data_IF_306019036303
#
_entry.id   IF_306019036303
#
_cell.length_a   1.000
_cell.length_b   1.000
_cell.length_c   1.000
_cell.angle_alpha   90.00
_cell.angle_beta   90.00
_cell.angle_gamma   90.00
#
_symmetry.space_group_name_H-M   'P 1'
#
loop_
_entity.id
_entity.type
_entity.pdbx_description
1 polymer ?
#
# COMPACT_ATOMS: atom_id res chain seq x y z
N UNK A 1 24.89 -19.08 -15.85
CA UNK A 1 25.38 -17.92 -15.34
C UNK A 1 24.69 -17.57 -13.73
N UNK A 2 25.85 -17.17 -13.14
CA UNK A 2 25.42 -16.98 -11.42
C UNK A 2 24.59 -15.50 -11.20
N UNK A 3 23.70 -15.59 -10.62
CA UNK A 3 22.86 -14.49 -10.35
C UNK A 3 24.20 -13.16 -9.90
N UNK A 4 23.85 -12.01 -10.14
CA UNK A 4 24.36 -11.17 -9.14
C UNK A 4 24.09 -10.93 -7.85
N UNK A 5 24.62 -10.37 -6.67
CA UNK A 5 24.00 -9.90 -4.92
C UNK A 5 22.79 -9.26 -4.96
N UNK A 6 23.03 -8.04 -6.16
CA UNK A 6 21.62 -7.47 -6.16
C UNK A 6 20.42 -8.32 -6.90
N UNK A 7 20.42 -9.01 -7.80
CA UNK A 7 19.49 -9.89 -8.22
C UNK A 7 18.93 -10.44 -7.58
N UNK A 8 20.02 -11.18 -6.91
CA UNK A 8 19.57 -12.13 -5.83
C UNK A 8 18.68 -11.70 -4.69
N UNK A 9 18.92 -10.64 -4.06
CA UNK A 9 18.33 -9.63 -3.40
C UNK A 9 16.92 -8.81 -3.47
N UNK A 10 17.08 -8.70 -4.92
CA UNK A 10 15.59 -8.46 -5.78
C UNK A 10 14.33 -9.94 -5.70
N UNK A 11 15.51 -10.67 -5.90
CA UNK A 11 13.97 -12.08 -6.27
C UNK A 11 14.14 -12.74 -4.71
N UNK A 12 14.38 -12.03 -3.63
CA UNK A 12 14.18 -12.89 -2.34
C UNK A 12 12.91 -11.57 -1.98
N UNK A 13 12.89 -10.45 -2.08
CA UNK A 13 12.33 -9.39 -2.45
C UNK A 13 10.45 -9.95 -2.54
N UNK A 14 10.91 -10.11 -3.74
CA UNK A 14 10.03 -10.45 -4.66
C UNK A 14 9.10 -11.64 -3.76
N UNK A 15 9.90 -12.87 -3.71
CA UNK A 15 9.19 -14.04 -3.16
C UNK A 15 8.80 -13.65 -1.96
N UNK A 16 9.12 -12.53 -0.66
CA UNK A 16 8.90 -12.68 0.43
C UNK A 16 7.75 -11.53 -0.09
N UNK A 17 7.61 -10.90 -0.89
CA UNK A 17 6.28 -9.61 -0.75
C UNK A 17 4.82 -11.21 -1.27
N UNK A 18 5.43 -11.88 -2.53
CA UNK A 18 4.07 -12.61 -2.71
C UNK A 18 3.94 -13.46 -1.89
N UNK A 19 4.38 -14.13 -1.05
CA UNK A 19 4.06 -14.71 0.48
C UNK A 19 3.59 -14.11 1.88
N UNK A 20 3.99 -12.88 1.90
CA UNK A 20 3.54 -12.16 2.94
C UNK A 20 2.15 -11.38 2.68
N UNK A 21 1.54 -10.78 1.66
CA UNK A 21 0.83 -10.45 0.80
C UNK A 21 -0.33 -11.51 1.14
N UNK A 22 -0.34 -12.74 1.01
CA UNK A 22 -1.31 -13.78 0.99
C UNK A 22 -1.45 -14.82 2.31
N UNK A 23 -0.31 -14.68 2.74
CA UNK A 23 -0.20 -16.17 3.95
C UNK A 23 0.31 -15.07 5.05
N UNK A 24 -0.11 -13.62 5.19
CA UNK A 24 0.34 -13.01 6.26
C UNK A 24 1.57 -12.73 6.56
N UNK A 25 2.38 -11.56 7.57
CA UNK A 25 3.74 -11.46 8.16
C UNK A 25 3.99 -12.29 9.11
N UNK A 26 3.31 -12.64 10.43
CA UNK A 26 3.83 -13.52 10.75
C UNK A 26 3.62 -14.95 10.67
N UNK A 27 2.88 -15.71 9.95
CA UNK A 27 3.14 -16.71 9.50
C UNK A 27 3.78 -17.67 8.70
N UNK A 28 4.18 -16.79 7.72
CA UNK A 28 5.74 -16.69 6.61
C UNK A 28 6.59 -16.95 7.16
N UNK A 29 7.37 -18.44 7.34
CA UNK A 29 9.08 -18.90 7.69
C UNK A 29 10.03 -18.22 6.78
N UNK A 30 11.19 -17.94 6.98
CA UNK A 30 12.78 -18.05 6.32
C UNK A 30 12.53 -18.67 5.36
N UNK A 31 12.46 -20.22 5.72
CA UNK A 31 12.29 -21.79 4.96
C UNK A 31 11.45 -21.34 3.67
N UNK A 32 9.95 -20.57 4.10
CA UNK A 32 9.14 -20.99 2.79
C UNK A 32 9.65 -19.69 2.29
N UNK A 33 10.26 -18.69 2.30
CA UNK A 33 10.74 -17.96 1.72
C UNK A 33 12.27 -17.81 0.59
N UNK A 34 13.13 -18.96 1.33
CA UNK A 34 14.39 -19.44 0.75
C UNK A 34 14.06 -20.58 -0.10
N UNK A 35 12.89 -21.30 0.01
CA UNK A 35 12.65 -22.21 -1.21
C UNK A 35 12.03 -21.66 -2.40
N UNK A 36 11.25 -20.25 -1.96
CA UNK A 36 10.53 -19.94 -3.15
C UNK A 36 11.36 -19.05 -3.99
N UNK A 37 12.15 -18.26 -3.32
CA UNK A 37 13.26 -17.23 -4.12
C UNK A 37 14.47 -18.44 -4.60
N UNK A 38 14.64 -19.76 -4.68
CA UNK A 38 15.22 -20.83 -5.09
C UNK A 38 16.63 -20.66 -4.33
N UNK A 39 16.77 -20.67 -3.25
CA UNK A 39 18.12 -20.25 -2.47
C UNK A 39 18.07 -21.13 -1.20
N UNK A 40 19.63 -21.27 -0.69
CA UNK A 40 19.34 -22.08 0.67
C UNK A 40 19.09 -21.10 1.66
N UNK A 41 18.48 -21.07 2.93
CA UNK A 41 18.70 -20.70 4.45
C UNK A 41 19.46 -20.09 4.58
N UNK A 42 20.74 -20.36 4.63
CA UNK A 42 21.78 -19.81 4.63
C UNK A 42 22.48 -19.21 3.79
N UNK A 43 21.95 -18.54 2.51
CA UNK A 43 21.78 -17.99 1.49
C UNK A 43 21.08 -16.63 1.62
N UNK A 44 20.31 -16.66 2.36
CA UNK A 44 18.92 -15.80 2.70
C UNK A 44 19.50 -15.02 3.94
N UNK A 45 20.15 -15.73 4.79
CA UNK A 45 20.76 -15.01 5.79
C UNK A 45 21.79 -13.93 5.69
N UNK A 46 23.25 -14.22 4.36
CA UNK A 46 23.99 -13.41 3.94
C UNK A 46 22.75 -11.93 3.17
N UNK A 47 21.66 -12.06 3.19
CA UNK A 47 21.29 -10.85 2.57
C UNK A 47 20.68 -10.21 3.91
N UNK A 48 19.96 -11.03 4.45
CA UNK A 48 18.67 -10.31 5.30
C UNK A 48 18.96 -10.96 6.50
N UNK A 49 19.61 -10.13 7.79
CA UNK A 49 19.93 -10.91 9.40
C UNK A 49 19.02 -11.49 10.39
N UNK A 50 17.46 -10.86 9.87
CA UNK A 50 16.38 -11.77 10.63
C UNK A 50 14.82 -11.57 9.45
N UNK A 51 13.88 -11.77 10.04
CA UNK A 51 12.78 -11.86 9.29
C UNK A 51 12.22 -10.26 9.25
N UNK A 52 12.51 -9.83 10.52
CA UNK A 52 11.51 -8.05 10.50
C UNK A 52 12.67 -7.59 9.85
N UNK A 53 14.43 -7.71 9.74
CA UNK A 53 14.49 -7.09 8.98
C UNK A 53 14.08 -7.07 7.32
N UNK A 54 13.92 -8.55 6.85
CA UNK A 54 13.60 -8.94 5.43
C UNK A 54 12.31 -8.42 5.33
N UNK A 55 11.22 -8.29 6.35
CA UNK A 55 9.55 -8.04 6.37
C UNK A 55 9.47 -6.28 6.23
N UNK A 56 10.67 -5.81 6.85
CA UNK A 56 11.22 -4.12 6.67
C UNK A 56 11.88 -3.89 5.28
N UNK A 57 12.58 -4.27 4.61
CA UNK A 57 12.97 -3.92 3.42
C UNK A 57 11.86 -4.65 2.45
N UNK A 58 10.97 -5.69 2.31
CA UNK A 58 10.09 -6.08 1.70
C UNK A 58 9.26 -5.17 1.63
N UNK A 59 8.70 -4.30 2.51
CA UNK A 59 7.49 -3.16 2.68
C UNK A 59 8.15 -2.11 2.44
N UNK A 60 10.00 -1.56 2.59
CA UNK A 60 10.19 -0.69 1.81
C UNK A 60 10.42 -0.75 0.22
N UNK A 61 10.93 -1.64 -0.52
CA UNK A 61 10.16 -2.04 -1.86
C UNK A 61 9.19 -2.37 -2.33
N UNK A 62 8.39 -2.57 -1.58
CA UNK A 62 6.68 -2.62 -2.29
C UNK A 62 6.31 -1.00 -2.07
N UNK A 63 6.66 -0.57 -1.81
CA UNK A 63 6.53 1.00 -1.07
C UNK A 63 6.92 2.06 -2.19
N UNK A 64 8.27 1.71 -2.68
CA UNK A 64 8.97 2.58 -4.04
C UNK A 64 8.17 1.99 -5.20
N UNK A 65 7.52 1.15 -5.51
CA UNK A 65 6.98 -0.05 -6.36
C UNK A 65 5.63 0.83 -6.45
N UNK A 66 4.48 0.96 -5.29
CA UNK A 66 3.84 1.39 -5.15
C UNK A 66 3.42 3.05 -5.56
N UNK A 67 3.82 3.37 -4.73
CA UNK A 67 4.06 4.68 -5.61
C UNK A 67 4.68 5.22 -6.70
N UNK A 68 5.50 4.91 -6.95
CA UNK A 68 6.11 4.62 -8.74
C UNK A 68 4.61 4.51 -9.56
N UNK A 69 3.96 3.36 -9.50
CA UNK A 69 3.08 3.14 -10.17
C UNK A 69 1.43 4.00 -9.86
N UNK A 70 1.31 4.28 -8.82
CA UNK A 70 0.27 5.75 -8.06
C UNK A 70 0.71 6.57 -9.38
N UNK A 71 1.92 7.16 -9.49
CA UNK A 71 2.68 8.09 -10.00
C UNK A 71 2.36 8.06 -11.76
N UNK A 72 2.37 7.00 -12.07
CA UNK A 72 2.89 6.71 -13.68
C UNK A 72 1.84 6.39 -13.77
N UNK A 73 0.21 6.00 -13.45
CA UNK A 73 -1.09 6.12 -13.29
C UNK A 73 -2.09 7.10 -13.82
N UNK A 74 -1.53 7.90 -12.71
CA UNK A 74 -1.95 9.20 -12.49
C UNK A 74 -1.96 10.03 -14.12
N UNK A 75 -3.73 10.45 -14.23
CA UNK A 75 -3.49 11.41 -15.18
C UNK A 75 -4.02 12.45 -14.57
N UNK A 76 -3.63 13.84 -15.27
CA UNK A 76 -3.45 15.53 -14.74
C UNK A 76 -5.08 15.14 -14.53
N UNK A 77 -5.47 15.82 -13.99
CA UNK A 77 -7.57 16.29 -13.71
C UNK A 77 -6.80 17.81 -13.58
N UNK A 78 -8.61 18.15 -14.18
CA UNK A 78 -9.00 19.46 -14.21
C UNK A 78 -9.82 20.47 -13.12
N UNK A 79 -10.54 19.01 -12.58
CA UNK A 79 -11.02 19.12 -11.46
C UNK A 79 -11.32 18.31 -10.20
N UNK A 80 -11.18 18.45 -9.13
CA UNK A 80 -10.79 17.48 -8.30
C UNK A 80 -12.30 16.45 -7.96
N UNK A 81 -13.04 16.43 -8.99
CA UNK A 81 -13.95 15.55 -9.24
C UNK A 81 -13.43 14.27 -9.59
N UNK A 82 -12.86 15.00 -11.27
CA UNK A 82 -11.75 14.00 -12.46
C UNK A 82 -10.99 13.27 -11.04
N UNK A 83 -10.34 13.92 -10.18
CA UNK A 83 -9.03 13.53 -9.87
C UNK A 83 -9.09 12.40 -8.65
N UNK A 84 -10.60 12.44 -7.85
CA UNK A 84 -11.28 11.09 -7.32
C UNK A 84 -11.51 10.32 -8.06
N UNK A 85 -12.62 10.09 -8.92
CA UNK A 85 -12.70 9.54 -10.14
C UNK A 85 -11.08 8.77 -10.35
N UNK A 86 -10.41 9.49 -11.07
CA UNK A 86 -8.98 8.77 -11.59
C UNK A 86 -8.28 7.61 -10.62
N UNK A 87 -8.30 8.38 -9.03
CA UNK A 87 -7.90 7.45 -8.26
C UNK A 87 -8.48 6.35 -7.88
N UNK A 88 -9.62 6.23 -7.43
CA UNK A 88 -10.95 5.14 -7.26
C UNK A 88 -10.55 4.29 -8.33
N UNK A 89 -10.76 4.62 -9.53
CA UNK A 89 -10.83 3.39 -10.75
C UNK A 89 -9.41 2.79 -10.66
N UNK A 90 -8.11 3.18 -10.38
CA UNK A 90 -6.73 2.72 -10.15
C UNK A 90 -6.95 1.82 -8.93
N UNK A 91 -7.90 2.35 -7.93
CA UNK A 91 -8.32 1.26 -6.63
C UNK A 91 -8.95 -0.05 -7.14
N UNK A 92 -9.84 0.49 -7.90
CA UNK A 92 -10.92 -0.55 -8.04
C UNK A 92 -10.41 -1.85 -8.79
N UNK A 93 -9.48 -1.22 -10.21
CA UNK A 93 -8.58 -2.12 -10.75
C UNK A 93 -7.67 -2.91 -10.48
N UNK A 94 -7.06 -2.49 -8.78
CA UNK A 94 -6.14 -3.08 -7.86
C UNK A 94 -7.30 -4.08 -7.17
N UNK A 95 -8.06 -3.59 -6.45
CA UNK A 95 -8.80 -4.71 -6.08
C UNK A 95 -9.26 -5.70 -6.52
N UNK A 96 -9.77 -5.72 -8.15
CA UNK A 96 -9.91 -6.71 -8.86
C UNK A 96 -9.36 -7.94 -9.65
N UNK A 97 -7.81 -7.55 -9.06
CA UNK A 97 -6.48 -8.44 -9.59
C UNK A 97 -6.68 -9.86 -9.07
N UNK A 98 -6.89 -10.91 -9.78
CA UNK A 98 -6.55 -12.07 -8.86
C UNK A 98 -5.65 -12.29 -7.81
N UNK A 99 -6.08 -13.06 -6.60
CA UNK A 99 -5.43 -12.89 -5.53
C UNK A 99 -5.01 -11.53 -4.79
N UNK A 100 -5.82 -10.51 -4.77
CA UNK A 100 -5.66 -9.23 -4.35
C UNK A 100 -6.75 -10.03 -2.95
N UNK A 101 -5.50 -9.47 -1.33
CA UNK A 101 -5.97 -10.07 -0.22
C UNK A 101 -5.88 -8.71 0.59
N UNK A 102 -6.38 -7.51 0.30
CA UNK A 102 -6.52 -6.37 1.16
C UNK A 102 -4.94 -5.47 1.22
N UNK A 103 -4.98 -4.40 1.81
CA UNK A 103 -3.91 -3.32 2.16
C UNK A 103 -2.82 -4.17 3.20
N UNK A 104 -1.18 -4.47 2.07
CA UNK A 104 -0.35 -5.00 3.18
C UNK A 104 0.05 -4.41 3.94
N UNK A 105 0.43 -3.01 3.60
CA UNK A 105 0.55 -2.01 4.55
C UNK A 105 0.21 -1.92 6.47
N UNK A 106 -1.53 -1.94 5.90
CA UNK A 106 -2.20 -1.80 7.41
C UNK A 106 -2.05 -3.74 8.09
N UNK A 107 -2.36 -4.26 7.11
CA UNK A 107 -1.92 -5.72 7.90
C UNK A 107 -0.99 -5.69 8.10
N UNK A 108 0.45 -5.55 8.04
CA UNK A 108 1.31 -5.58 8.62
C UNK A 108 1.37 -5.23 9.93
N UNK A 109 0.74 -3.66 10.01
CA UNK A 109 0.87 -2.87 11.32
C UNK A 109 -0.29 -3.57 12.52
N UNK A 110 -1.25 -4.05 11.76
CA UNK A 110 -2.53 -4.16 12.84
C UNK A 110 -1.45 -6.01 13.22
N UNK A 111 -1.13 -6.90 12.29
CA UNK A 111 -0.16 -7.92 13.00
C UNK A 111 0.79 -8.00 13.58
N UNK A 112 1.85 -6.40 13.67
CA UNK A 112 2.98 -5.93 14.23
C UNK A 112 2.24 -5.40 15.84
N UNK A 113 1.16 -5.46 15.92
CA UNK A 113 0.74 -4.22 16.93
C UNK A 113 0.99 -4.15 18.16
N UNK A 114 1.57 -5.57 18.79
CA UNK A 114 2.01 -5.65 20.26
C UNK A 114 3.66 -5.32 20.08
N UNK A 115 4.45 -5.40 19.01
CA UNK A 115 5.50 -4.80 18.68
C UNK A 115 5.38 -3.54 18.29
N UNK A 116 5.37 -2.36 19.71
CA UNK A 116 5.35 -1.10 19.12
C UNK A 116 6.96 -0.49 18.42
N UNK A 117 8.18 -1.03 18.60
CA UNK A 117 9.47 -0.86 18.23
C UNK A 117 9.95 -1.54 16.62
N UNK A 118 8.95 -2.23 16.32
CA UNK A 118 9.33 -3.43 14.88
C UNK A 118 9.23 -2.28 13.89
N UNK A 119 10.08 -2.02 13.37
CA UNK A 119 11.07 -1.25 11.92
C UNK A 119 9.85 -1.08 10.42
N UNK A 120 9.12 -2.46 10.52
CA UNK A 120 7.96 -2.38 9.31
C UNK A 120 6.68 -1.57 9.73
N UNK A 121 6.47 -1.25 11.37
CA UNK A 121 5.44 -0.08 11.38
C UNK A 121 5.66 1.32 10.95
N UNK A 122 7.03 1.52 11.36
CA UNK A 122 7.73 2.50 11.00
C UNK A 122 7.44 2.89 9.36
N UNK A 123 7.82 1.78 8.52
CA UNK A 123 7.61 1.99 6.97
C UNK A 123 6.12 2.08 6.54
N UNK A 124 5.70 1.21 7.20
CA UNK A 124 4.01 1.52 6.97
C UNK A 124 3.47 2.94 6.75
N UNK A 125 3.92 3.21 8.14
CA UNK A 125 3.70 4.65 8.03
C UNK A 125 3.95 5.97 7.42
N UNK A 126 5.24 5.93 6.97
CA UNK A 126 6.21 6.59 5.76
C UNK A 126 5.19 6.39 4.48
N UNK A 127 4.84 4.85 4.00
CA UNK A 127 4.35 5.37 2.88
C UNK A 127 2.48 5.50 2.81
N UNK A 128 1.68 5.49 4.09
CA UNK A 128 0.58 6.27 4.41
C UNK A 128 0.68 7.50 4.45
N UNK A 129 1.43 8.16 5.10
CA UNK A 129 1.86 9.57 4.88
C UNK A 129 2.25 9.91 3.37
N UNK A 130 3.05 9.20 2.56
CA UNK A 130 3.01 9.78 1.28
C UNK A 130 2.00 9.49 0.48
N UNK A 131 1.46 8.79 0.26
CA UNK A 131 0.35 8.71 -0.42
C UNK A 131 -0.78 9.99 0.23
N UNK A 132 -0.88 10.02 1.65
CA UNK A 132 -2.16 11.46 1.46
C UNK A 132 -1.37 12.64 1.57
N UNK A 133 -0.07 12.42 1.59
CA UNK A 133 0.48 13.82 0.27
C UNK A 133 0.34 14.06 -1.07
N UNK A 134 0.83 12.82 -1.75
CA UNK A 134 0.12 12.79 -2.80
C UNK A 134 -0.66 13.66 -3.50
N UNK A 135 -2.36 12.56 -2.41
CA UNK A 135 -3.31 13.41 -3.30
C UNK A 135 -3.74 14.26 -2.67
N UNK A 136 -3.18 14.68 -1.22
CA UNK A 136 -2.94 16.55 -0.64
C UNK A 136 -2.46 17.31 -2.23
N UNK A 137 -1.31 17.16 -2.44
CA UNK A 137 -0.39 17.81 -3.66
C UNK A 137 -1.55 17.77 -4.94
N UNK A 138 -2.15 16.73 -5.55
CA UNK A 138 -3.15 16.46 -6.57
C UNK A 138 -4.00 17.57 -6.50
N UNK A 139 -5.31 17.00 -5.53
CA UNK A 139 -5.75 18.06 -4.71
C UNK A 139 -5.79 19.00 -5.06
N UNK A 140 -4.85 20.04 -4.88
CA UNK A 140 -4.25 21.40 -4.54
C UNK A 140 -4.35 21.77 -6.04
N UNK A 141 -3.91 21.03 -6.76
CA UNK A 141 -3.52 21.52 -8.42
C UNK A 141 -4.71 21.39 -9.01
N UNK A 142 -6.06 20.96 -8.47
CA UNK A 142 -7.00 20.98 -8.91
C UNK A 142 -7.81 22.33 -8.04
N UNK A 143 -7.43 23.41 -7.61
CA UNK A 143 -7.90 24.25 -7.04
C UNK A 143 -8.98 23.60 -5.42
N UNK A 144 -8.76 22.82 -5.17
CA UNK A 144 -9.29 21.91 -3.75
C UNK A 144 -9.11 22.77 -2.80
N UNK A 145 -9.85 23.61 -1.63
CA UNK A 145 -9.43 23.95 -0.74
C UNK A 145 -9.29 23.16 0.36
N UNK A 146 -8.58 23.31 1.57
CA UNK A 146 -8.00 22.61 2.71
C UNK A 146 -7.46 20.76 1.84
N UNK A 147 -6.90 20.64 1.01
CA UNK A 147 -6.68 19.92 0.35
C UNK A 147 -5.79 18.87 1.19
N UNK A 148 -5.28 19.27 2.06
CA UNK A 148 -4.51 18.73 3.04
C UNK A 148 -5.83 17.62 4.36
N UNK A 149 -6.53 18.61 4.55
CA UNK A 149 -8.19 17.80 5.37
C UNK A 149 -8.36 16.72 4.23
N UNK A 150 -9.02 17.40 3.15
CA UNK A 150 -9.54 16.15 1.89
C UNK A 150 -8.68 14.76 1.33
N UNK A 151 -7.62 15.20 1.41
CA UNK A 151 -6.52 13.79 1.53
C UNK A 151 -6.63 12.46 3.13
N UNK A 152 -6.90 13.37 4.14
CA UNK A 152 -7.10 12.61 4.48
C UNK A 152 -8.20 11.75 4.69
N UNK A 153 -9.77 12.52 4.74
CA UNK A 153 -10.81 11.94 4.44
C UNK A 153 -10.71 11.21 3.28
N UNK A 154 -10.04 11.17 2.29
CA UNK A 154 -10.42 10.60 0.85
C UNK A 154 -9.32 8.75 1.18
N UNK A 155 -8.09 9.24 2.58
CA UNK A 155 -7.47 8.12 2.80
C UNK A 155 -8.45 7.36 3.53
N UNK A 156 -9.20 7.92 5.03
CA UNK A 156 -9.82 7.32 5.50
C UNK A 156 -11.03 6.43 4.88
N UNK A 157 -11.73 7.24 3.66
CA UNK A 157 -12.66 6.80 2.65
C UNK A 157 -12.15 4.84 1.98
N UNK A 158 -10.88 5.08 1.46
CA UNK A 158 -9.63 4.55 0.19
C UNK A 158 -9.28 3.09 1.73
N UNK A 159 -9.31 3.40 3.05
CA UNK A 159 -9.02 2.31 3.87
C UNK A 159 -10.04 1.58 4.56
N UNK A 160 -11.63 2.18 4.52
CA UNK A 160 -13.23 1.48 4.81
C UNK A 160 -12.86 0.68 3.56
N UNK A 161 -13.03 1.28 2.55
CA UNK A 161 -13.64 0.56 1.52
C UNK A 161 -12.71 -0.74 1.28
N UNK A 162 -11.49 -0.71 1.28
CA UNK A 162 -10.48 -1.79 1.20
C UNK A 162 -10.68 -2.98 1.94
N UNK A 163 -10.85 -2.62 3.46
CA UNK A 163 -11.68 -3.39 4.58
C UNK A 163 -12.86 -3.99 4.25
N UNK A 164 -13.64 -3.50 3.55
CA UNK A 164 -15.37 -3.28 3.75
C UNK A 164 -15.21 -4.77 2.17
N UNK A 165 -14.51 -4.16 1.18
CA UNK A 165 -14.35 -5.49 -0.19
C UNK A 165 -13.37 -6.57 0.67
N UNK A 166 -12.48 -6.88 1.18
CA UNK A 166 -11.67 -7.86 1.77
C UNK A 166 -12.98 -8.99 2.23
N UNK A 167 -13.78 -8.02 3.44
CA UNK A 167 -15.23 -8.85 4.22
C UNK A 167 -16.01 -9.03 3.32
N UNK A 168 -16.20 -8.48 2.25
CA UNK A 168 -17.49 -8.52 1.29
C UNK A 168 -17.77 -9.39 0.41
N UNK A 169 -16.52 -8.68 -0.51
CA UNK A 169 -15.83 -9.22 -1.86
C UNK A 169 -17.01 -8.17 -2.47
N UNK A 170 -17.89 -7.38 -2.50
CA UNK A 170 -18.34 -6.26 -3.02
C UNK A 170 -17.92 -5.01 -3.28
N UNK A 171 -17.55 -5.01 -4.55
CA UNK A 171 -17.01 -3.54 -5.03
C UNK A 171 -17.62 -2.56 -4.93
N UNK A 172 -19.13 -2.27 -5.16
CA UNK A 172 -20.05 -1.13 -4.49
C UNK A 172 -19.27 -0.49 -3.35
N UNK A 173 -18.63 -0.48 -2.38
CA UNK A 173 -17.69 0.06 -1.38
C UNK A 173 -16.95 0.95 -1.59
N UNK A 174 -15.95 0.79 -3.00
CA UNK A 174 -15.08 1.40 -3.67
C UNK A 174 -15.96 2.51 -4.28
N UNK A 175 -17.67 2.31 -5.02
CA UNK A 175 -18.02 3.21 -5.29
C UNK A 175 -18.65 4.53 -4.53
N UNK A 176 -19.08 3.60 -3.74
CA UNK A 176 -19.66 4.31 -2.26
C UNK A 176 -18.89 5.38 -2.04
N UNK A 177 -17.14 4.90 -1.56
CA UNK A 177 -16.21 5.63 -1.44
C UNK A 177 -15.63 6.87 -1.92
N UNK A 178 -15.69 6.83 -3.33
CA UNK A 178 -15.57 7.67 -4.43
C UNK A 178 -16.73 8.30 -4.56
N UNK A 179 -17.73 8.32 -4.71
CA UNK A 179 -18.99 9.78 -4.23
C UNK A 179 -19.16 9.90 -3.02
N UNK A 180 -18.70 9.49 -1.92
CA UNK A 180 -18.10 10.33 -0.54
C UNK A 180 -17.27 10.81 -0.96
N UNK A 181 -16.32 10.75 -1.14
CA UNK A 181 -14.94 11.86 -1.24
C UNK A 181 -15.62 12.85 -2.26
N UNK A 182 -15.75 13.20 -3.55
CA UNK A 182 -16.57 14.08 -4.46
C UNK A 182 -17.57 14.65 -3.44
N UNK A 183 -18.60 14.13 -2.42
CA UNK A 183 -19.47 14.92 -2.06
C UNK A 183 -18.44 15.99 -0.85
N UNK A 184 -17.11 15.27 -0.21
CA UNK A 184 -16.79 16.23 0.72
C UNK A 184 -15.81 17.39 0.51
N UNK A 185 -15.53 17.11 -0.91
CA UNK A 185 -14.68 18.40 -1.94
C UNK A 185 -15.71 19.14 -1.93
N UNK A 186 -17.03 19.37 -1.64
CA UNK A 186 -17.75 20.12 -2.26
C UNK A 186 -18.20 21.21 -1.01
N UNK A 187 -18.21 19.97 0.09
CA UNK A 187 -18.60 20.87 1.50
C UNK A 187 -17.54 22.21 2.00
N UNK A 188 -17.73 23.17 2.98
CA UNK A 188 -16.69 23.57 3.92
C UNK A 188 -16.09 22.87 4.26
N UNK A 189 -14.83 23.15 4.72
CA UNK A 189 -14.08 22.09 6.07
C UNK A 189 -14.48 22.71 6.88
N UNK A 190 -14.43 22.05 8.03
CA UNK A 190 -14.81 21.90 9.55
C UNK A 190 -14.23 22.55 10.01
N UNK A 191 -14.05 24.18 11.07
CA UNK A 191 -13.17 24.72 11.70
C UNK A 191 -12.42 23.78 12.60
N UNK A 192 -11.32 24.06 12.51
CA UNK A 192 -10.76 22.86 13.68
C UNK A 192 -10.88 23.47 15.40
#
# INVERSE_FOLDING_TARGET
MRRSAAQTRLNILDAAFGLFWRQGFLRVSMDEIAARAGITKRALYQHFRSKDALMAATLAYSSELALKRLKQLHRPAKTGDEMIESYFDQLRDWMTKPKWSGGGFTRAVVELADLRGHPARAIARRHKSAVEKWLADELAATGVISASDRAREVMLLTEGAMALMLIHGDLSYANAAAEAAKMLLKTRSLPR
#
